data_IF_923011207450
#
_entry.id   IF_923011207450
#
_cell.length_a   1.000
_cell.length_b   1.000
_cell.length_c   1.000
_cell.angle_alpha   90.00
_cell.angle_beta   90.00
_cell.angle_gamma   90.00
#
_symmetry.space_group_name_H-M   'P 1'
#
loop_
_entity.id
_entity.type
_entity.pdbx_description
1 polymer ?
#
# COMPACT_ATOMS: atom_id res chain seq x y z
N UNK A 1 -22.01 34.12 -28.20
CA UNK A 1 -22.98 33.66 -27.13
C UNK A 1 -22.14 32.73 -26.05
N UNK A 2 -22.44 33.57 -24.75
CA UNK A 2 -22.04 32.48 -23.52
C UNK A 2 -23.69 31.66 -23.60
N UNK A 3 -23.03 30.44 -23.31
CA UNK A 3 -23.76 29.23 -22.96
C UNK A 3 -23.41 29.37 -21.67
N UNK A 4 -24.67 30.09 -20.91
CA UNK A 4 -24.81 30.01 -19.75
C UNK A 4 -26.26 28.69 -19.16
N UNK A 5 -25.40 27.96 -18.92
CA UNK A 5 -26.41 26.43 -18.16
C UNK A 5 -27.04 26.98 -17.53
N UNK A 6 -28.50 26.74 -18.07
CA UNK A 6 -29.49 27.12 -17.17
C UNK A 6 -30.34 26.24 -16.19
N UNK A 7 -29.18 25.22 -15.50
CA UNK A 7 -29.69 24.09 -14.61
C UNK A 7 -29.51 25.27 -13.40
N UNK A 8 -30.93 24.89 -12.85
CA UNK A 8 -31.50 25.80 -11.44
C UNK A 8 -30.83 24.53 -10.18
N UNK A 9 -30.55 23.39 -10.54
CA UNK A 9 -29.63 22.32 -10.28
C UNK A 9 -28.19 22.79 -9.94
N UNK A 10 -27.99 22.66 -8.81
CA UNK A 10 -26.23 22.28 -9.10
C UNK A 10 -26.20 20.62 -9.17
N UNK A 11 -25.62 20.36 -10.29
CA UNK A 11 -25.72 19.28 -10.75
C UNK A 11 -24.24 18.24 -9.84
N UNK A 12 -23.66 19.15 -9.20
CA UNK A 12 -23.07 18.73 -7.97
C UNK A 12 -22.88 19.66 -7.00
N UNK A 13 -23.65 19.85 -5.87
CA UNK A 13 -23.67 20.65 -4.66
C UNK A 13 -22.02 19.97 -3.96
N UNK A 14 -22.14 21.16 -3.47
CA UNK A 14 -20.68 20.98 -2.53
C UNK A 14 -20.66 19.80 -1.53
N UNK A 15 -19.99 18.74 -1.81
CA UNK A 15 -19.86 17.52 -1.24
C UNK A 15 -19.83 16.85 0.06
N UNK A 16 -20.08 17.31 0.73
CA UNK A 16 -20.57 16.83 1.82
C UNK A 16 -22.48 17.20 2.41
N UNK A 17 -23.76 15.52 2.08
CA UNK A 17 -24.39 15.69 2.66
C UNK A 17 -24.17 15.89 4.18
N UNK A 18 -25.12 15.53 5.12
CA UNK A 18 -25.53 15.38 6.26
C UNK A 18 -24.42 14.26 7.16
N UNK A 19 -25.33 13.09 5.70
CA UNK A 19 -25.03 11.67 5.68
C UNK A 19 -23.33 11.78 5.59
N UNK A 20 -22.74 12.07 4.51
CA UNK A 20 -21.42 12.32 4.10
C UNK A 20 -20.55 12.69 5.25
N UNK A 21 -21.05 13.67 6.07
CA UNK A 21 -20.58 14.37 7.24
C UNK A 21 -20.02 13.66 8.30
N UNK A 22 -21.27 12.85 8.95
CA UNK A 22 -21.68 12.27 9.99
C UNK A 22 -20.38 10.60 9.44
N UNK A 23 -20.51 10.19 7.94
CA UNK A 23 -19.68 9.00 7.63
C UNK A 23 -18.01 9.97 8.04
N UNK A 24 -17.87 10.83 7.40
CA UNK A 24 -16.51 11.27 7.48
C UNK A 24 -16.48 11.10 9.36
N UNK A 25 -17.26 11.62 10.26
CA UNK A 25 -16.93 11.74 10.97
C UNK A 25 -16.39 10.62 12.41
N UNK A 26 -17.49 9.79 11.58
CA UNK A 26 -17.32 8.13 12.01
C UNK A 26 -15.93 7.93 11.66
N UNK A 27 -15.41 7.78 10.55
CA UNK A 27 -14.20 7.54 10.29
C UNK A 27 -12.81 8.37 10.88
N UNK A 28 -13.51 9.63 11.12
CA UNK A 28 -12.54 10.41 11.86
C UNK A 28 -11.94 9.69 13.57
N UNK A 29 -13.26 9.38 13.85
CA UNK A 29 -13.26 9.22 15.57
C UNK A 29 -12.40 7.30 15.39
N UNK A 30 -12.41 7.08 14.27
CA UNK A 30 -11.45 5.50 14.12
C UNK A 30 -9.92 5.58 14.40
N UNK A 31 -9.80 7.03 13.49
CA UNK A 31 -8.70 7.52 13.53
C UNK A 31 -8.05 8.13 14.46
N UNK A 32 -9.01 9.50 15.78
CA UNK A 32 -8.78 9.38 16.30
C UNK A 32 -8.17 8.90 17.43
N UNK A 33 -8.71 7.38 17.34
CA UNK A 33 -8.49 6.84 18.60
C UNK A 33 -7.37 5.51 18.32
N UNK A 34 -6.38 6.06 16.89
CA UNK A 34 -5.14 5.67 16.75
C UNK A 34 -4.41 6.15 17.41
N UNK A 35 -4.48 7.68 17.02
CA UNK A 35 -3.93 9.44 17.52
C UNK A 35 -3.71 9.28 18.93
N UNK A 36 -4.53 8.72 19.81
CA UNK A 36 -5.09 8.43 21.32
C UNK A 36 -4.07 7.32 21.80
N UNK A 37 -4.45 6.56 21.49
CA UNK A 37 -3.53 5.48 21.63
C UNK A 37 -1.93 5.23 21.59
N UNK A 38 -1.56 6.04 20.63
CA UNK A 38 -0.29 6.81 20.47
C UNK A 38 0.66 7.72 21.17
N UNK A 39 -0.64 8.49 21.86
CA UNK A 39 0.07 9.42 22.79
C UNK A 39 -0.06 9.23 23.98
N UNK A 40 -1.11 8.17 24.20
CA UNK A 40 -1.36 7.54 25.58
C UNK A 40 -0.51 6.42 25.67
N UNK A 41 -0.28 6.10 24.77
CA UNK A 41 1.06 4.71 25.38
C UNK A 41 0.27 3.48 25.76
N UNK A 42 0.87 3.02 27.01
CA UNK A 42 -0.14 1.48 27.62
C UNK A 42 -1.47 1.95 28.41
N UNK A 43 -1.86 3.37 28.68
CA UNK A 43 -2.66 3.90 29.06
C UNK A 43 -4.12 3.03 28.41
N UNK A 44 -4.54 2.31 27.67
CA UNK A 44 -5.64 2.10 26.83
C UNK A 44 -5.90 0.54 26.32
N UNK A 45 -6.77 -0.15 26.87
CA UNK A 45 -6.71 -1.73 26.57
C UNK A 45 -6.80 -1.67 24.84
N UNK A 46 -6.06 -2.52 24.49
CA UNK A 46 -5.35 -2.58 23.48
C UNK A 46 -6.43 -3.14 21.72
N UNK A 47 -6.82 -4.63 22.54
CA UNK A 47 -7.73 -5.32 21.96
C UNK A 47 -8.68 -4.13 21.64
N UNK A 48 -10.26 -3.99 22.30
CA UNK A 48 -11.13 -2.95 22.32
C UNK A 48 -10.96 -2.31 21.20
N UNK A 49 -9.44 -1.37 21.87
CA UNK A 49 -9.48 -0.02 21.36
C UNK A 49 -9.06 -0.16 19.81
N UNK A 50 -8.01 -1.19 19.32
CA UNK A 50 -7.62 -1.75 17.72
C UNK A 50 -8.82 -1.81 16.68
N UNK A 51 -10.03 -2.95 17.75
CA UNK A 51 -11.49 -2.80 17.18
C UNK A 51 -11.87 -2.44 16.74
N UNK A 52 -12.64 -0.94 18.05
CA UNK A 52 -12.80 -0.14 17.35
C UNK A 52 -12.60 1.11 16.67
N UNK A 53 -11.61 1.10 16.56
CA UNK A 53 -10.40 1.60 15.68
C UNK A 53 -10.66 1.81 14.22
N UNK A 54 -10.54 0.34 13.96
CA UNK A 54 -10.38 -0.27 13.04
C UNK A 54 -12.24 -0.27 12.27
N UNK A 55 -12.93 -0.65 13.17
CA UNK A 55 -14.19 -0.99 12.86
C UNK A 55 -15.19 0.47 12.33
N UNK A 56 -14.59 1.72 13.18
CA UNK A 56 -15.72 2.91 13.38
C UNK A 56 -14.83 3.43 12.11
N UNK A 57 -13.34 3.35 11.31
CA UNK A 57 -13.10 3.50 9.86
C UNK A 57 -14.08 2.53 8.98
N UNK A 58 -13.88 1.26 8.58
CA UNK A 58 -15.10 0.77 7.90
C UNK A 58 -16.10 1.24 7.66
N UNK A 59 -16.59 1.06 8.81
CA UNK A 59 -18.11 1.56 9.18
C UNK A 59 -18.48 3.06 8.67
N UNK A 60 -17.26 4.31 8.36
CA UNK A 60 -17.40 5.36 8.61
C UNK A 60 -17.06 5.22 6.92
N UNK A 61 -16.02 4.55 6.28
CA UNK A 61 -15.69 4.77 4.81
C UNK A 61 -17.04 3.77 3.95
N UNK A 62 -17.73 2.74 4.64
CA UNK A 62 -18.95 2.31 3.80
C UNK A 62 -20.10 2.83 3.87
N UNK A 63 -20.57 3.90 4.68
CA UNK A 63 -21.43 4.98 4.78
C UNK A 63 -21.45 5.57 3.86
N UNK A 64 -19.63 6.09 3.61
CA UNK A 64 -19.68 7.28 2.78
C UNK A 64 -19.79 6.97 1.23
N UNK A 65 -18.98 5.82 1.23
CA UNK A 65 -19.38 4.53 -0.35
C UNK A 65 -20.77 4.86 -0.61
N UNK A 66 -21.38 4.36 0.53
CA UNK A 66 -23.09 4.06 -0.16
C UNK A 66 -23.45 5.16 -0.47
N UNK A 67 -23.71 6.60 0.16
CA UNK A 67 -23.90 7.83 0.24
C UNK A 67 -23.43 8.35 -1.25
N UNK A 68 -21.90 8.33 -1.55
CA UNK A 68 -21.36 9.04 -2.95
C UNK A 68 -21.60 8.23 -3.83
N UNK A 69 -21.94 6.84 -3.99
CA UNK A 69 -21.45 5.95 -5.34
C UNK A 69 -22.64 5.18 -5.38
N UNK A 70 -23.60 4.91 -4.58
CA UNK A 70 -24.95 4.15 -4.72
C UNK A 70 -26.21 4.81 -4.97
N UNK A 71 -25.65 6.02 -4.48
CA UNK A 71 -27.20 6.97 -5.17
C UNK A 71 -27.19 7.41 -6.02
N UNK A 72 -26.20 7.13 -7.09
CA UNK A 72 -26.25 7.77 -8.38
C UNK A 72 -25.92 6.34 -9.52
N UNK A 73 -26.45 7.02 -10.82
CA UNK A 73 -26.19 5.98 -11.59
C UNK A 73 -24.79 5.50 -11.80
N UNK A 74 -24.76 4.05 -12.81
CA UNK A 74 -23.91 3.74 -12.50
C UNK A 74 -22.43 4.41 -13.88
N UNK A 75 -21.48 4.46 -13.56
CA UNK A 75 -20.50 5.77 -14.57
C UNK A 75 -19.13 5.78 -13.83
N UNK A 76 -18.70 6.80 -14.51
CA UNK A 76 -17.09 7.12 -13.77
C UNK A 76 -17.14 8.43 -13.51
N UNK A 77 -17.33 8.33 -12.46
CA UNK A 77 -17.56 9.43 -11.42
C UNK A 77 -16.29 10.20 -10.99
N UNK A 78 -15.26 11.40 -11.34
CA UNK A 78 -14.21 11.82 -11.50
C UNK A 78 -14.84 13.62 -11.39
N UNK A 79 -15.74 13.79 -10.44
CA UNK A 79 -16.13 15.25 -10.69
C UNK A 79 -15.05 15.79 -9.95
N UNK A 80 -15.12 17.01 -10.35
CA UNK A 80 -14.12 18.17 -9.36
C UNK A 80 -12.85 17.73 -8.73
N UNK A 81 -12.26 16.56 -9.33
CA UNK A 81 -11.03 16.35 -8.73
C UNK A 81 -9.88 17.66 -9.23
N UNK A 82 -10.38 18.26 -10.12
CA UNK A 82 -8.91 19.85 -10.76
C UNK A 82 -9.47 20.86 -9.24
N UNK A 83 -10.56 20.97 -8.70
CA UNK A 83 -10.83 21.91 -7.23
C UNK A 83 -10.98 21.61 -6.20
N UNK A 84 -10.62 20.58 -6.28
CA UNK A 84 -10.70 19.56 -4.47
C UNK A 84 -9.52 19.90 -3.65
N UNK A 85 -9.71 20.56 -2.53
CA UNK A 85 -8.21 20.99 -1.66
C UNK A 85 -6.90 20.14 -1.52
N UNK A 86 -8.22 18.76 -0.85
CA UNK A 86 -7.07 17.41 -1.29
C UNK A 86 -6.72 17.07 -2.30
N UNK A 87 -7.20 16.88 -3.73
CA UNK A 87 -6.48 16.48 -4.64
C UNK A 87 -6.06 17.50 -5.65
N UNK A 88 -6.24 18.65 -5.64
CA UNK A 88 -5.45 20.02 -6.65
C UNK A 88 -4.64 20.77 -5.56
N UNK A 89 -3.55 20.16 -4.94
CA UNK A 89 -2.46 20.70 -4.36
C UNK A 89 -2.92 21.93 -3.47
N UNK A 90 -4.06 21.81 -2.54
CA UNK A 90 -4.73 22.41 -1.58
C UNK A 90 -4.34 22.23 -0.09
N UNK A 91 -4.03 23.27 0.54
CA UNK A 91 -3.82 22.80 1.94
C UNK A 91 -3.77 21.34 2.78
N UNK A 92 -5.05 21.09 2.45
CA UNK A 92 -5.28 19.44 2.62
C UNK A 92 -4.47 18.52 2.02
N UNK A 93 -4.13 19.17 0.99
CA UNK A 93 -3.17 18.09 0.56
C UNK A 93 -1.63 17.94 0.57
N UNK A 94 -1.21 19.37 1.46
CA UNK A 94 0.43 19.86 1.61
C UNK A 94 0.33 19.08 3.35
N UNK A 95 -0.96 19.12 4.19
CA UNK A 95 -1.05 18.78 4.96
C UNK A 95 -0.70 17.03 5.39
N UNK A 96 -1.32 16.37 3.76
CA UNK A 96 -1.59 15.04 4.07
C UNK A 96 -0.33 14.11 3.84
N UNK A 97 0.48 15.45 2.87
CA UNK A 97 2.11 14.69 2.25
C UNK A 97 2.70 15.01 3.41
N UNK A 98 2.57 16.05 4.15
CA UNK A 98 3.76 15.56 5.18
C UNK A 98 3.55 14.99 6.50
N UNK A 99 1.95 14.57 7.12
CA UNK A 99 1.90 13.91 7.75
C UNK A 99 1.98 12.64 7.34
N UNK A 100 2.10 11.62 5.98
CA UNK A 100 2.33 10.71 5.83
C UNK A 100 3.72 10.35 5.77
N UNK A 101 4.40 11.68 4.99
CA UNK A 101 5.98 11.47 5.08
C UNK A 101 6.34 11.53 6.77
N UNK A 102 6.23 12.07 7.26
CA UNK A 102 6.33 12.04 8.86
C UNK A 102 6.30 11.22 9.72
N UNK A 103 4.86 10.99 9.16
CA UNK A 103 5.11 9.15 10.03
C UNK A 103 5.54 8.16 9.57
N UNK A 104 5.74 7.75 8.32
CA UNK A 104 6.63 7.01 7.72
C UNK A 104 8.24 7.48 8.17
N UNK A 105 8.64 8.31 8.49
CA UNK A 105 10.26 8.80 8.59
C UNK A 105 10.19 8.12 10.16
N UNK A 106 9.20 8.90 10.77
CA UNK A 106 8.90 8.71 12.19
C UNK A 106 9.26 7.11 12.26
N UNK A 107 8.19 6.23 11.87
CA UNK A 107 8.42 4.78 12.03
C UNK A 107 9.37 4.08 11.78
N UNK A 108 9.88 4.56 10.20
CA UNK A 108 11.35 4.02 9.93
C UNK A 108 12.67 4.33 11.00
N UNK A 109 13.06 5.32 11.25
CA UNK A 109 14.02 5.75 11.94
C UNK A 109 14.17 5.79 13.66
N UNK A 110 12.65 6.30 14.07
CA UNK A 110 12.36 6.51 15.61
C UNK A 110 11.24 5.76 16.37
N UNK A 111 10.43 3.97 15.83
CA UNK A 111 9.72 3.50 15.96
C UNK A 111 9.77 3.17 17.93
N UNK A 112 10.55 2.98 18.37
CA UNK A 112 11.11 2.67 19.74
C UNK A 112 10.54 3.79 20.54
N UNK A 113 10.84 4.96 20.12
CA UNK A 113 10.84 6.05 20.95
C UNK A 113 9.39 7.01 21.00
N UNK A 114 9.11 7.26 19.30
CA UNK A 114 8.01 8.05 19.17
C UNK A 114 6.86 7.27 18.81
N UNK A 115 6.26 5.49 18.58
CA UNK A 115 5.68 4.91 17.66
C UNK A 115 5.12 3.77 18.72
N UNK A 116 6.10 3.84 20.19
CA UNK A 116 5.79 2.46 20.87
C UNK A 116 4.26 2.54 21.56
N UNK A 117 3.28 2.98 21.48
CA UNK A 117 2.26 3.28 21.28
C UNK A 117 1.10 2.35 20.42
N UNK A 118 1.59 2.68 19.38
CA UNK A 118 0.61 2.27 18.03
C UNK A 118 1.58 0.57 17.82
N UNK A 119 2.86 0.54 17.86
CA UNK A 119 3.29 -0.69 17.98
C UNK A 119 2.57 -1.46 19.25
N UNK A 120 2.05 -1.15 20.10
CA UNK A 120 1.76 -2.32 21.73
C UNK A 120 0.35 -2.50 20.77
N UNK A 121 -0.49 -1.61 20.50
CA UNK A 121 -1.65 -1.54 19.76
C UNK A 121 -2.06 -2.78 18.74
N UNK A 122 -1.31 -2.72 18.17
CA UNK A 122 -1.55 -3.89 16.88
C UNK A 122 -0.80 -5.55 17.77
N UNK A 123 -0.28 -5.75 18.85
CA UNK A 123 0.38 -7.00 19.34
C UNK A 123 -0.60 -7.91 19.44
N UNK A 124 -2.27 -7.59 19.91
CA UNK A 124 -2.93 -8.97 19.58
C UNK A 124 -3.43 -9.38 18.54
N UNK A 125 -3.56 -8.25 17.22
CA UNK A 125 -3.04 -9.07 16.06
C UNK A 125 -2.19 -9.79 15.65
N UNK A 126 -0.68 -9.09 15.60
CA UNK A 126 0.62 -9.69 15.33
C UNK A 126 0.57 -11.22 16.24
N UNK A 127 -0.08 -11.36 17.39
CA UNK A 127 0.20 -12.28 18.34
C UNK A 127 -1.19 -13.17 17.31
N UNK A 128 -1.41 -13.18 16.83
CA UNK A 128 -3.22 -14.35 16.24
C UNK A 128 -2.81 -14.60 15.13
N UNK A 129 -1.63 -13.56 14.33
CA UNK A 129 -1.55 -13.81 13.07
C UNK A 129 0.08 -14.19 12.69
N UNK A 130 1.16 -13.95 13.19
CA UNK A 130 2.68 -14.49 13.58
C UNK A 130 2.73 -15.26 15.03
N UNK A 131 2.37 -15.48 16.26
CA UNK A 131 2.42 -15.83 17.30
C UNK A 131 3.59 -15.03 17.73
N UNK A 132 4.12 -13.71 17.56
CA UNK A 132 4.46 -12.82 18.56
C UNK A 132 4.18 -11.53 18.33
N UNK A 133 4.91 -10.76 19.62
CA UNK A 133 4.53 -9.40 19.70
C UNK A 133 4.57 -8.30 17.90
N UNK A 134 3.83 -7.41 18.12
CA UNK A 134 3.77 -7.09 16.79
C UNK A 134 5.46 -6.21 17.19
N UNK A 135 5.53 -5.67 15.31
CA UNK A 135 6.66 -4.82 15.38
C UNK A 135 6.64 -3.40 14.71
N UNK A 136 7.42 -2.57 13.99
CA UNK A 136 6.86 -1.55 13.30
C UNK A 136 6.54 -2.09 11.56
N UNK A 137 7.23 -3.22 11.31
CA UNK A 137 6.99 -3.43 9.96
C UNK A 137 5.37 -4.50 9.68
N UNK A 138 5.23 -4.87 10.98
CA UNK A 138 3.74 -5.39 11.04
C UNK A 138 2.76 -4.06 11.20
N UNK A 139 2.81 -2.96 11.83
CA UNK A 139 2.07 -1.73 12.15
C UNK A 139 2.04 -1.49 10.63
N UNK A 140 2.88 -1.32 10.03
CA UNK A 140 3.36 -0.66 8.71
C UNK A 140 2.05 -1.46 7.58
N UNK A 141 2.63 -2.95 7.53
CA UNK A 141 1.74 -3.97 6.60
C UNK A 141 0.22 -3.90 7.20
N UNK A 142 -0.26 -3.68 8.23
CA UNK A 142 -1.36 -3.91 8.61
C UNK A 142 -2.39 -2.58 8.30
N UNK A 143 -1.54 -1.74 8.40
CA UNK A 143 -1.82 -0.44 8.23
C UNK A 143 -2.34 -0.08 6.61
N UNK A 144 -1.26 -0.59 5.53
CA UNK A 144 -1.14 -1.14 4.36
C UNK A 144 -1.97 -1.96 3.62
N UNK A 145 -2.36 -3.13 4.47
CA UNK A 145 -3.53 -3.85 3.72
C UNK A 145 -4.82 -3.06 4.11
N UNK A 146 -4.69 -2.59 5.22
CA UNK A 146 -6.26 -2.19 5.47
C UNK A 146 -6.30 -1.15 4.57
N UNK A 147 -5.82 -0.24 4.30
CA UNK A 147 -6.14 1.02 3.46
C UNK A 147 -5.73 0.56 1.77
N UNK A 148 -4.85 -0.44 1.44
CA UNK A 148 -5.70 -1.44 -0.17
C UNK A 148 -7.23 -2.07 0.05
N UNK A 149 -7.80 -2.82 1.18
CA UNK A 149 -8.67 -2.89 1.23
C UNK A 149 -9.97 -2.03 1.59
N UNK A 150 -9.83 -1.39 2.25
CA UNK A 150 -10.73 -0.05 2.39
C UNK A 150 -10.84 0.44 1.27
N UNK A 151 -9.78 1.14 0.73
CA UNK A 151 -9.84 1.92 -0.62
C UNK A 151 -10.44 1.29 -1.96
N UNK A 152 -9.75 -0.12 -1.92
CA UNK A 152 -10.14 -1.12 -2.73
C UNK A 152 -11.26 -1.60 -3.34
N UNK A 153 -12.20 -1.19 -2.21
CA UNK A 153 -13.70 -1.61 -1.64
C UNK A 153 -14.16 -0.18 -2.36
N UNK A 154 -14.18 1.11 -1.93
CA UNK A 154 -14.56 2.14 -2.21
C UNK A 154 -13.81 2.32 -3.91
N UNK A 155 -13.12 2.12 -4.51
CA UNK A 155 -12.21 2.12 -6.49
C UNK A 155 -13.35 1.21 -6.49
N UNK A 156 -14.18 -0.51 -6.40
CA UNK A 156 -15.12 -1.07 -6.65
C UNK A 156 -16.03 -0.66 -7.23
N UNK A 157 -16.68 -0.38 -5.94
CA UNK A 157 -18.08 0.77 -5.80
C UNK A 157 -18.19 1.92 -7.14
N UNK A 158 -16.59 2.79 -6.99
CA UNK A 158 -16.87 3.86 -8.02
C UNK A 158 -16.61 3.19 -9.33
N UNK A 159 -16.13 2.06 -9.84
CA UNK A 159 -16.31 1.64 -10.95
C UNK A 159 -16.97 -0.05 -11.01
N UNK A 160 -17.67 0.28 -10.79
CA UNK A 160 -18.99 -1.18 -10.18
C UNK A 160 -19.42 -1.59 -11.89
N UNK A 161 -19.29 -0.47 -12.75
CA UNK A 161 -20.01 -1.04 -14.28
C UNK A 161 -18.60 -1.24 -15.14
N UNK A 162 -17.67 -1.34 -14.82
CA UNK A 162 -16.36 -2.07 -15.25
C UNK A 162 -15.74 -3.24 -14.63
N UNK A 163 -16.21 -4.60 -15.72
CA UNK A 163 -15.60 -5.57 -15.28
C UNK A 163 -13.69 -5.56 -15.31
N UNK A 164 -13.11 -5.27 -16.09
CA UNK A 164 -11.72 -4.79 -15.71
C UNK A 164 -11.31 -4.61 -14.76
N UNK A 165 -11.85 -3.09 -14.11
CA UNK A 165 -11.42 -2.79 -12.80
C UNK A 165 -12.07 -3.38 -12.13
N UNK A 166 -12.38 -4.25 -11.86
CA UNK A 166 -13.05 -4.88 -10.33
C UNK A 166 -12.00 -5.96 -10.29
N UNK A 167 -12.16 -7.06 -11.42
CA UNK A 167 -10.84 -8.14 -11.25
C UNK A 167 -9.67 -7.59 -11.18
N UNK A 168 -9.15 -6.43 -11.90
CA UNK A 168 -8.20 -6.06 -11.14
C UNK A 168 -7.83 -5.51 -9.72
N UNK A 169 -8.76 -5.09 -9.04
CA UNK A 169 -8.87 -3.81 -7.90
C UNK A 169 -9.51 -5.67 -6.59
N UNK A 170 -10.27 -6.55 -6.98
CA UNK A 170 -9.93 -8.06 -7.05
C UNK A 170 -8.74 -8.56 -6.67
N UNK A 171 -7.77 -8.39 -7.53
CA UNK A 171 -6.37 -9.28 -8.21
C UNK A 171 -5.37 -8.56 -6.71
N UNK A 172 -5.20 -7.04 -6.65
CA UNK A 172 -4.35 -6.62 -5.96
C UNK A 172 -5.01 -6.54 -4.61
N UNK A 173 -6.15 -6.81 -4.32
CA UNK A 173 -6.37 -7.40 -2.73
C UNK A 173 -6.02 -8.52 -2.24
N UNK A 174 -6.35 -9.45 -3.31
CA UNK A 174 -6.11 -11.04 -2.81
C UNK A 174 -4.23 -10.84 -2.60
N UNK A 175 -3.31 -10.35 -3.68
CA UNK A 175 -1.85 -10.74 -3.43
C UNK A 175 -1.65 -9.87 -2.25
N UNK A 176 -2.49 -8.45 -1.84
CA UNK A 176 -1.47 -7.74 -0.63
C UNK A 176 -1.85 -8.55 0.51
N UNK A 177 -3.58 -8.94 0.40
CA UNK A 177 -3.67 -9.35 1.71
C UNK A 177 -3.12 -11.06 1.88
N UNK A 178 -3.39 -12.40 0.77
CA UNK A 178 -2.98 -13.25 0.64
C UNK A 178 -1.62 -13.57 0.95
N UNK A 179 -0.88 -13.10 0.07
CA UNK A 179 0.88 -13.18 -0.57
C UNK A 179 2.02 -12.27 0.03
N UNK A 180 1.53 -11.03 0.41
CA UNK A 180 2.09 -10.04 1.01
C UNK A 180 1.60 -9.98 2.65
N UNK A 181 0.99 -10.11 3.45
CA UNK A 181 0.50 -10.00 4.93
C UNK A 181 0.18 -11.40 5.07
N UNK A 182 -0.60 -12.39 4.89
CA UNK A 182 -0.90 -13.62 5.55
C UNK A 182 -0.21 -14.41 5.38
N UNK A 183 0.36 -15.01 4.20
CA UNK A 183 1.58 -16.07 4.08
C UNK A 183 2.77 -15.51 4.61
N UNK A 184 3.38 -14.74 4.42
CA UNK A 184 4.84 -14.11 5.46
C UNK A 184 4.46 -14.32 7.43
N UNK A 185 2.99 -14.00 7.29
CA UNK A 185 2.68 -14.32 8.95
C UNK A 185 2.45 -15.83 8.82
N UNK A 186 1.84 -16.15 8.60
CA UNK A 186 1.64 -17.72 8.94
C UNK A 186 2.79 -18.69 8.95
N UNK A 187 3.95 -18.08 7.93
CA UNK A 187 5.52 -18.68 8.08
C UNK A 187 6.02 -18.33 9.62
N UNK A 188 5.71 -17.20 9.61
CA UNK A 188 6.73 -16.87 11.20
C UNK A 188 5.55 -17.86 12.20
N UNK A 189 4.45 -18.56 12.43
CA UNK A 189 4.18 -19.25 13.30
C UNK A 189 4.33 -20.79 12.67
N UNK A 190 4.58 -20.90 11.74
CA UNK A 190 5.78 -22.08 11.31
C UNK A 190 7.18 -22.47 11.93
N UNK A 191 7.78 -21.17 12.43
CA UNK A 191 9.10 -20.92 12.73
C UNK A 191 9.84 -20.88 11.58
N UNK A 192 9.39 -20.51 10.86
CA UNK A 192 10.12 -20.42 9.23
C UNK A 192 10.38 -18.84 8.88
N UNK A 193 11.32 -18.10 8.35
CA UNK A 193 11.63 -17.11 7.99
C UNK A 193 10.74 -16.73 6.98
N UNK A 194 10.70 -15.21 7.05
CA UNK A 194 9.65 -14.00 6.16
C UNK A 194 10.20 -13.85 5.10
N UNK A 195 9.36 -14.76 3.95
CA UNK A 195 9.30 -14.72 2.48
C UNK A 195 8.49 -14.23 1.65
N UNK A 196 8.63 -13.26 0.95
CA UNK A 196 7.40 -12.35 0.03
C UNK A 196 7.79 -12.59 -1.34
N UNK A 197 6.49 -13.83 -1.80
CA UNK A 197 6.51 -14.50 -2.99
C UNK A 197 5.82 -13.22 -4.07
N UNK A 198 5.69 -12.08 -4.00
CA UNK A 198 5.27 -11.02 -4.90
C UNK A 198 6.58 -10.13 -5.08
N UNK A 199 7.75 -10.53 -4.30
CA UNK A 199 8.83 -9.48 -4.44
C UNK A 199 9.87 -10.08 -5.42
N UNK A 200 10.62 -10.00 -5.86
CA UNK A 200 11.76 -10.18 -6.81
C UNK A 200 12.66 -9.64 -6.88
N UNK A 201 13.95 -9.92 -7.54
CA UNK A 201 15.02 -9.26 -7.77
C UNK A 201 15.14 -8.72 -9.34
N UNK A 202 15.12 -7.97 -9.59
CA UNK A 202 16.13 -6.38 -8.47
C UNK A 202 15.00 -5.70 -7.65
N UNK A 203 13.54 -5.68 -7.94
CA UNK A 203 12.54 -5.16 -7.04
C UNK A 203 13.22 -5.35 -5.50
N UNK A 204 13.31 -6.34 -5.23
CA UNK A 204 13.85 -6.54 -3.55
C UNK A 204 15.19 -7.27 -4.22
N UNK A 205 15.53 -6.12 -3.59
CA UNK A 205 17.67 -6.33 -4.23
C UNK A 205 18.16 -7.53 -3.38
N UNK A 206 17.50 -7.72 -1.80
CA UNK A 206 17.91 -7.98 -0.79
C UNK A 206 17.98 -9.68 -1.11
N UNK A 207 17.35 -10.61 -2.32
CA UNK A 207 17.12 -11.75 -2.42
C UNK A 207 17.85 -12.00 -3.29
N UNK A 208 18.62 -11.13 -4.22
CA UNK A 208 19.93 -11.62 -4.95
C UNK A 208 21.53 -11.28 -4.33
N UNK A 209 21.34 -10.88 -3.07
CA UNK A 209 22.61 -11.00 -2.14
C UNK A 209 22.83 -12.30 -2.04
N UNK A 210 24.36 -12.04 -1.57
CA UNK A 210 24.91 -13.64 -0.71
C UNK A 210 24.63 -13.72 0.39
N UNK A 211 24.41 -13.24 1.52
CA UNK A 211 23.07 -12.30 2.66
C UNK A 211 22.28 -13.44 2.78
N UNK A 212 21.27 -13.54 1.57
CA UNK A 212 20.31 -13.79 1.42
C UNK A 212 20.07 -15.18 1.38
N UNK A 213 21.13 -15.84 0.01
CA UNK A 213 21.38 -17.11 -0.11
C UNK A 213 22.25 -17.72 1.12
N UNK A 214 22.91 -17.11 2.00
CA UNK A 214 23.72 -18.14 3.54
C UNK A 214 22.13 -18.49 4.24
N UNK A 215 21.56 -16.99 4.13
CA UNK A 215 20.37 -17.13 5.50
C UNK A 215 19.77 -17.83 5.23
N UNK A 216 18.61 -18.07 4.25
CA UNK A 216 17.08 -18.65 4.04
C UNK A 216 18.12 -20.49 4.01
N UNK A 217 18.69 -20.81 3.37
CA UNK A 217 19.12 -22.39 3.40
C UNK A 217 19.44 -22.64 4.96
N UNK A 218 20.06 -21.73 6.27
CA UNK A 218 20.26 -22.33 7.00
C UNK A 218 19.10 -21.69 8.53
N UNK A 219 17.96 -20.57 7.79
CA UNK A 219 16.49 -20.22 8.88
C UNK A 219 15.69 -22.03 8.48
N UNK A 220 15.67 -22.13 7.07
CA UNK A 220 14.86 -23.34 6.68
C UNK A 220 14.92 -24.36 5.87
N UNK A 221 14.82 -25.59 6.48
CA UNK A 221 14.94 -26.62 5.48
C UNK A 221 14.17 -26.34 3.83
N UNK A 222 12.99 -25.10 3.74
CA UNK A 222 12.84 -24.50 2.52
C UNK A 222 13.47 -23.42 1.94
N UNK A 223 14.41 -22.98 2.67
CA UNK A 223 15.43 -22.26 2.53
C UNK A 223 15.50 -21.87 0.76
N UNK A 224 16.26 -22.94 0.30
CA UNK A 224 16.50 -23.56 -1.13
C UNK A 224 15.65 -23.28 -2.14
N UNK A 225 14.18 -23.87 -1.65
CA UNK A 225 12.98 -23.39 -2.42
C UNK A 225 12.35 -21.53 -2.75
N UNK A 226 13.02 -21.33 -1.44
CA UNK A 226 12.61 -19.99 -1.56
C UNK A 226 13.86 -19.21 -2.26
N UNK A 227 14.77 -19.59 -2.42
CA UNK A 227 15.95 -18.91 -3.93
C UNK A 227 15.65 -19.29 -4.59
N UNK A 228 15.00 -20.74 -4.88
CA UNK A 228 15.12 -21.15 -6.73
C UNK A 228 13.68 -20.55 -6.59
N UNK A 229 12.51 -20.49 -6.62
CA UNK A 229 11.58 -19.70 -6.75
C UNK A 229 11.75 -18.34 -7.39
N UNK A 230 12.87 -17.36 -6.14
CA UNK A 230 13.15 -15.75 -6.33
C UNK A 230 13.85 -16.32 -8.15
N UNK A 231 15.11 -16.31 -7.98
CA UNK A 231 15.62 -16.81 -9.16
C UNK A 231 14.52 -16.84 -10.66
N UNK A 232 13.71 -18.21 -9.69
CA UNK A 232 12.57 -18.47 -11.48
C UNK A 232 12.18 -17.09 -12.00
N UNK A 233 11.56 -16.29 -10.64
CA UNK A 233 10.35 -15.59 -11.07
C UNK A 233 10.94 -14.22 -11.42
N UNK A 234 12.28 -14.21 -11.02
CA UNK A 234 13.57 -12.82 -11.55
C UNK A 234 13.70 -13.54 -13.07
N UNK A 235 14.39 -14.32 -13.52
CA UNK A 235 14.99 -14.84 -15.05
C UNK A 235 13.54 -15.33 -15.65
N UNK A 236 13.01 -15.89 -15.26
CA UNK A 236 11.79 -16.81 -15.83
C UNK A 236 10.54 -16.27 -15.68
N UNK A 237 10.05 -15.94 -14.92
CA UNK A 237 8.68 -15.80 -14.57
C UNK A 237 8.37 -14.49 -15.03
N UNK A 238 9.06 -13.08 -14.83
CA UNK A 238 8.77 -11.90 -14.77
C UNK A 238 8.84 -11.34 -16.51
N UNK A 239 9.95 -11.79 -16.80
CA UNK A 239 9.97 -12.00 -18.40
C UNK A 239 8.89 -12.58 -19.49
N UNK A 240 8.68 -13.68 -19.22
CA UNK A 240 7.11 -14.14 -19.64
C UNK A 240 6.17 -13.72 -19.65
N UNK A 241 5.58 -13.58 -18.02
CA UNK A 241 4.46 -12.56 -17.90
C UNK A 241 4.76 -11.13 -18.49
N UNK A 242 5.75 -10.29 -18.64
CA UNK A 242 6.13 -8.99 -19.06
C UNK A 242 5.73 -9.31 -20.81
N UNK A 243 6.21 -10.22 -21.39
CA UNK A 243 5.97 -10.82 -23.05
C UNK A 243 4.40 -10.78 -23.01
N UNK A 244 3.86 -11.71 -22.25
CA UNK A 244 2.64 -12.10 -22.53
C UNK A 244 1.63 -10.89 -22.18
N UNK A 245 1.33 -10.08 -21.06
CA UNK A 245 0.68 -9.64 -20.34
C UNK A 245 1.14 -8.22 -20.21
N UNK A 246 2.21 -7.53 -20.89
CA UNK A 246 2.50 -6.20 -21.19
C UNK A 246 3.19 -6.10 -19.93
N UNK A 247 4.29 -5.10 -19.88
CA UNK A 247 5.17 -4.09 -18.44
C UNK A 247 4.00 -3.97 -17.37
N UNK A 248 2.36 -4.12 -17.39
CA UNK A 248 1.84 -3.45 -15.76
C UNK A 248 1.46 -4.73 -15.27
N UNK A 249 1.44 -5.99 -15.66
CA UNK A 249 1.36 -6.84 -15.12
C UNK A 249 1.27 -6.99 -13.44
N UNK A 250 2.73 -6.70 -13.41
CA UNK A 250 3.01 -6.79 -11.92
C UNK A 250 2.11 -5.22 -11.11
N UNK A 251 2.89 -4.14 -11.67
CA UNK A 251 2.23 -2.80 -11.06
C UNK A 251 0.94 -2.58 -11.00
N UNK A 252 -0.21 -3.28 -11.43
CA UNK A 252 -1.44 -3.21 -11.58
C UNK A 252 -2.23 -4.52 -11.40
N UNK A 253 -1.58 -5.50 -11.46
CA UNK A 253 -2.33 -6.84 -10.76
C UNK A 253 -1.89 -7.02 -9.42
N UNK A 254 -0.96 -7.06 -9.27
CA UNK A 254 0.48 -8.16 -7.79
C UNK A 254 0.36 -7.26 -7.16
N UNK A 255 1.14 -6.14 -7.35
CA UNK A 255 2.04 -5.17 -6.00
C UNK A 255 0.98 -4.19 -5.60
N UNK A 256 1.21 -4.39 -4.09
CA UNK A 256 0.54 -3.68 -3.14
C UNK A 256 0.30 -2.14 -3.53
N UNK A 257 1.91 -1.77 -4.04
CA UNK A 257 2.01 -0.46 -4.12
C UNK A 257 0.97 0.34 -5.44
N UNK A 258 0.88 -1.00 -6.55
CA UNK A 258 0.05 -0.96 -7.46
C UNK A 258 -1.35 -0.58 -6.93
N UNK A 259 -1.94 -1.03 -6.42
CA UNK A 259 -3.13 -1.36 -5.35
C UNK A 259 -3.59 -0.10 -5.43
N UNK A 260 -2.55 0.57 -4.04
CA UNK A 260 -2.72 1.59 -3.29
C UNK A 260 -2.83 2.76 -4.76
N UNK A 261 -2.39 3.14 -5.67
CA UNK A 261 -2.10 4.27 -6.13
C UNK A 261 -2.85 4.03 -7.19
N UNK A 262 -3.49 2.80 -7.28
CA UNK A 262 -4.77 3.03 -8.24
C UNK A 262 -6.18 2.79 -7.48
N UNK A 263 -5.93 3.02 -6.37
CA UNK A 263 -7.16 3.52 -5.72
C UNK A 263 -7.38 4.38 -5.44
N UNK A 264 -6.97 5.03 -3.92
CA UNK A 264 -6.17 5.96 -3.35
C UNK A 264 -5.63 7.12 -3.83
N UNK A 265 -4.96 6.49 -4.82
CA UNK A 265 -4.25 7.26 -5.62
C UNK A 265 -5.00 8.05 -7.68
N UNK A 266 -5.96 7.26 -7.35
CA UNK A 266 -6.49 7.42 -8.56
C UNK A 266 -7.02 9.23 -8.72
N UNK A 267 -7.49 10.12 -8.20
CA UNK A 267 -8.18 11.41 -8.18
C UNK A 267 -6.91 12.31 -8.10
N UNK A 268 -5.54 11.52 -7.58
CA UNK A 268 -4.35 12.29 -7.93
C UNK A 268 -3.42 12.45 -9.46
N UNK A 269 -4.01 11.71 -10.34
CA UNK A 269 -3.89 11.13 -11.40
C UNK A 269 -3.25 12.47 -12.50
N UNK A 270 -4.21 13.50 -12.23
CA UNK A 270 -4.26 14.55 -13.04
C UNK A 270 -2.96 15.17 -12.87
N UNK A 271 -2.30 15.39 -11.83
CA UNK A 271 -1.41 15.89 -11.62
C UNK A 271 0.04 15.31 -11.55
N UNK A 272 0.04 14.28 -12.67
CA UNK A 272 1.04 13.73 -13.38
C UNK A 272 1.56 14.07 -14.50
N UNK A 273 2.84 14.86 -14.23
CA UNK A 273 3.11 15.73 -15.42
C UNK A 273 3.37 14.53 -16.89
N UNK A 274 3.19 15.04 -17.92
CA UNK A 274 2.87 14.13 -19.24
C UNK A 274 3.54 14.95 -19.96
N UNK A 275 4.44 16.05 -20.09
CA UNK A 275 5.44 16.32 -20.80
C UNK A 275 6.53 14.99 -21.36
N UNK A 276 7.03 15.78 -22.19
CA UNK A 276 7.97 14.73 -22.89
C UNK A 276 9.33 14.85 -21.99
N UNK A 277 9.85 16.04 -21.63
CA UNK A 277 11.00 15.72 -21.09
C UNK A 277 10.92 14.64 -19.71
N UNK A 278 10.15 14.89 -18.38
CA UNK A 278 9.53 13.93 -17.85
C UNK A 278 9.80 12.30 -17.82
N UNK A 279 9.18 12.24 -19.13
CA UNK A 279 8.90 10.97 -19.88
C UNK A 279 10.48 10.33 -20.38
N UNK A 280 11.40 11.47 -20.90
CA UNK A 280 12.64 11.05 -21.69
C UNK A 280 13.28 10.69 -20.06
N UNK A 281 12.96 11.97 -18.84
CA UNK A 281 14.02 11.23 -17.48
C UNK A 281 14.07 9.66 -17.02
N UNK A 282 12.10 9.56 -16.87
CA UNK A 282 11.71 8.63 -16.35
C UNK A 282 12.51 7.14 -17.30
N UNK A 283 12.32 6.98 -18.40
CA UNK A 283 12.99 5.79 -19.37
C UNK A 283 14.24 5.68 -19.20
N UNK A 284 15.60 7.19 -18.83
CA UNK A 284 16.75 7.02 -18.54
C UNK A 284 17.06 6.20 -16.94
N UNK A 285 16.31 7.42 -16.18
CA UNK A 285 16.57 6.95 -14.62
C UNK A 285 15.58 5.43 -14.25
N UNK A 286 15.11 4.67 -15.39
CA UNK A 286 14.88 3.23 -14.72
C UNK A 286 16.08 2.36 -14.78
N UNK A 287 16.67 2.87 -16.41
CA UNK A 287 17.96 1.70 -16.75
C UNK A 287 19.18 2.41 -15.73
N UNK A 288 19.48 3.77 -14.97
CA UNK A 288 20.58 4.08 -14.01
C UNK A 288 20.24 3.27 -12.71
N UNK A 289 18.96 3.53 -12.08
CA UNK A 289 18.70 2.30 -10.87
C UNK A 289 18.84 0.65 -11.41
N UNK A 290 18.13 0.43 -12.20
CA UNK A 290 18.46 -1.17 -12.47
C UNK A 290 20.50 -1.48 -12.43
N UNK A 291 21.18 -0.64 -13.75
CA UNK A 291 22.54 -0.73 -13.57
C UNK A 291 23.14 -0.25 -11.83
N UNK A 292 22.73 0.64 -11.05
CA UNK A 292 23.17 0.39 -9.51
C UNK A 292 22.74 -0.88 -8.74
N UNK A 293 21.66 -1.22 -8.82
CA UNK A 293 21.49 -2.07 -8.12
C UNK A 293 22.06 -3.92 -8.49
N UNK A 294 22.46 -3.49 -9.98
CA UNK A 294 23.27 -4.64 -10.37
C UNK A 294 24.93 -4.80 -10.41
N UNK A 295 25.03 -3.79 -9.78
CA UNK A 295 26.32 -3.35 -9.44
C UNK A 295 26.31 -3.42 -7.92
N UNK A 296 25.65 -2.97 -7.29
CA UNK A 296 25.65 -3.34 -5.81
C UNK A 296 25.67 -4.85 -5.76
N UNK A 297 25.03 -5.68 -5.70
CA UNK A 297 24.59 -6.90 -6.23
C UNK A 297 25.83 -7.69 -6.22
N UNK A 298 26.57 -7.35 -7.44
CA UNK A 298 27.74 -7.81 -8.13
C UNK A 298 29.02 -7.50 -7.27
N UNK A 299 28.91 -6.65 -6.51
CA UNK A 299 29.70 -5.88 -5.70
C UNK A 299 29.91 -6.67 -4.30
N UNK A 300 28.36 -6.59 -3.99
CA UNK A 300 27.85 -7.89 -2.51
C UNK A 300 29.03 -8.87 -2.92
N UNK A 301 28.60 -9.43 -3.90
CA UNK A 301 29.18 -10.71 -4.26
C UNK A 301 30.47 -10.94 -4.63
N UNK A 302 31.41 -10.01 -5.36
CA UNK A 302 32.87 -9.74 -5.08
C UNK A 302 33.74 -9.77 -3.38
N UNK A 303 32.90 -9.33 -3.05
CA UNK A 303 32.98 -8.84 -1.29
C UNK A 303 33.16 -10.14 -0.52
N UNK A 304 31.80 -11.27 -0.68
CA UNK A 304 32.03 -12.28 -0.23
C UNK A 304 32.76 -13.21 -0.96
N UNK A 305 33.02 -13.44 -1.53
CA UNK A 305 34.11 -14.33 -3.18
C UNK A 305 35.51 -14.36 -2.04
N UNK A 306 35.82 -12.31 -1.77
CA UNK A 306 37.38 -11.67 -1.21
C UNK A 306 37.10 -12.04 0.56
N UNK A 307 36.04 -12.69 1.01
CA UNK A 307 35.64 -12.83 2.69
C UNK A 307 36.01 -11.39 3.22
N UNK A 308 35.32 -10.25 2.85
CA UNK A 308 34.83 -9.16 3.24
C UNK A 308 36.62 -8.17 3.28
N UNK A 309 37.33 -8.48 2.46
CA UNK A 309 38.25 -7.30 1.90
C UNK A 309 38.37 -5.79 1.18
N UNK A 310 36.97 -5.82 1.40
CA UNK A 310 36.47 -4.40 0.44
C UNK A 310 35.49 -3.38 1.85
#
# INVERSE_FOLDING_TARGET
>A
MKDSSLSIATPNPALTSGKQKFALALAGLGVLLLLLVWAAGKALATTPTLLASLGLMVAGMWWFVREEYLQRPEGIKNNRVWFGSLSARGVWGWLAAIVLTGFYTALYFLPDTYLSGLVVLFSPLSEVLRGKAADKWFVYGSLYTFSVLVMGVKFMYKYRHNRYQLLRTVSVMFFQTGFAFLIPAFMQIMNQPEYYFTYFWPLKDYYGTPGAMAYYPKASEWGIYFIGFSALMTFVGTPVLSYFFGKRWYCSWVCGCGGLAETAGDPFRHLSDKSLNAWKIERWMIHSVLAAVALMTGLLWLNSWKQGGV
#
